data_IF_867575436462
#
_entry.id   IF_867575436462
#
_cell.length_a   1.000
_cell.length_b   1.000
_cell.length_c   1.000
_cell.angle_alpha   90.00
_cell.angle_beta   90.00
_cell.angle_gamma   90.00
#
_symmetry.space_group_name_H-M   'P 1'
#
loop_
_entity.id
_entity.type
_entity.pdbx_description
1 polymer ?
#
# COMPACT_ATOMS: atom_id res chain seq x y z
N UNK A 1 -18.21 0.16 24.03
CA UNK A 1 -17.73 0.67 22.57
C UNK A 1 -16.14 1.28 22.85
N UNK A 2 -15.74 1.28 23.48
CA UNK A 2 -13.69 1.55 23.62
C UNK A 2 -13.26 -0.03 22.45
N UNK A 3 -13.68 -1.42 23.31
CA UNK A 3 -13.23 -2.40 22.81
C UNK A 3 -13.47 -2.38 20.96
N UNK A 4 -14.63 -2.02 20.64
CA UNK A 4 -14.99 -2.36 19.29
C UNK A 4 -14.17 -1.40 18.51
N UNK A 5 -14.40 -0.05 18.91
CA UNK A 5 -13.39 1.23 18.15
C UNK A 5 -11.71 0.74 18.11
N UNK A 6 -11.18 -0.60 19.02
CA UNK A 6 -10.04 -0.55 18.82
C UNK A 6 -9.59 -1.90 17.98
N UNK A 7 -10.91 -2.93 18.20
CA UNK A 7 -10.71 -4.09 16.93
C UNK A 7 -11.05 -3.41 15.39
N UNK A 8 -11.80 -2.30 15.41
CA UNK A 8 -11.51 -2.55 14.19
C UNK A 8 -10.26 -1.43 13.57
N UNK A 9 -9.38 -0.22 14.61
CA UNK A 9 -8.65 0.39 14.42
C UNK A 9 -7.53 -0.85 13.98
N UNK A 10 -7.07 -2.33 14.84
CA UNK A 10 -6.61 -2.95 14.28
C UNK A 10 -7.00 -3.72 13.22
N UNK A 11 -8.15 -4.14 12.93
CA UNK A 11 -8.73 -4.61 11.66
C UNK A 11 -7.94 -3.20 10.23
N UNK A 12 -7.94 -2.40 10.59
CA UNK A 12 -7.88 -0.97 9.42
C UNK A 12 -5.94 -0.90 9.24
N UNK A 13 -5.53 -1.06 10.03
CA UNK A 13 -4.03 -1.26 10.03
C UNK A 13 -3.78 -2.82 9.38
N UNK A 14 -4.26 -3.88 9.77
CA UNK A 14 -3.65 -4.89 9.02
C UNK A 14 -4.13 -4.78 8.06
N UNK A 15 -5.14 -4.14 7.49
CA UNK A 15 -5.36 -3.82 6.20
C UNK A 15 -4.55 -2.89 5.16
N UNK A 16 -4.29 -2.19 5.51
CA UNK A 16 -3.18 -1.19 5.39
C UNK A 16 -1.80 -1.62 5.09
N UNK A 17 -1.28 -2.88 6.09
CA UNK A 17 -0.16 -3.33 5.68
C UNK A 17 -0.23 -4.28 4.71
N UNK A 18 -1.34 -4.89 4.84
CA UNK A 18 -1.80 -5.84 3.43
C UNK A 18 -1.60 -5.15 2.26
N UNK A 19 -2.47 -3.74 2.13
CA UNK A 19 -1.90 -3.02 0.82
C UNK A 19 -0.83 -2.75 0.31
N UNK A 20 -0.03 -2.37 1.35
CA UNK A 20 0.98 -1.90 0.95
C UNK A 20 2.04 -3.33 0.43
N UNK A 21 2.37 -4.26 1.21
CA UNK A 21 2.86 -5.42 0.74
C UNK A 21 1.88 -5.93 -0.50
N UNK A 22 1.13 -5.86 -0.95
CA UNK A 22 0.46 -6.44 -2.20
C UNK A 22 0.75 -5.44 -3.14
N UNK A 23 0.83 -3.82 -2.85
CA UNK A 23 1.65 -2.40 -4.34
C UNK A 23 2.74 -3.38 -4.48
N UNK A 24 3.72 -3.75 -3.42
CA UNK A 24 5.23 -4.00 -3.41
C UNK A 24 5.36 -5.20 -4.23
N UNK A 25 4.46 -6.76 -4.27
CA UNK A 25 4.17 -7.75 -4.64
C UNK A 25 3.32 -7.50 -5.94
N UNK A 26 2.89 -6.66 -6.60
CA UNK A 26 2.25 -6.00 -8.02
C UNK A 26 3.60 -5.85 -8.73
N UNK A 27 4.23 -4.66 -8.30
CA UNK A 27 4.91 -3.72 -9.02
C UNK A 27 6.11 -4.93 -9.16
N UNK A 28 6.58 -6.04 -8.31
CA UNK A 28 7.27 -6.92 -9.14
C UNK A 28 6.59 -7.95 -10.12
N UNK A 29 5.59 -8.39 -9.65
CA UNK A 29 4.84 -9.18 -10.75
C UNK A 29 4.36 -8.45 -11.95
N UNK A 30 4.42 -7.09 -12.16
CA UNK A 30 4.86 -6.33 -13.65
C UNK A 30 6.41 -6.16 -13.94
N UNK A 31 6.99 -6.51 -13.93
CA UNK A 31 8.33 -6.49 -14.25
C UNK A 31 9.54 -5.34 -13.98
N UNK A 32 8.48 -4.25 -12.61
CA UNK A 32 9.26 -3.16 -12.48
C UNK A 32 10.32 -3.45 -11.71
N UNK A 33 11.32 -2.30 -11.31
CA UNK A 33 12.74 -2.69 -10.76
C UNK A 33 12.07 -2.76 -9.44
N UNK A 34 12.80 -3.36 -8.24
CA UNK A 34 13.03 -3.64 -7.07
C UNK A 34 13.30 -2.55 -6.33
N UNK A 35 13.76 -1.13 -6.93
CA UNK A 35 13.83 0.03 -6.37
C UNK A 35 12.07 0.72 -6.00
N UNK A 36 11.53 0.59 -7.62
CA UNK A 36 10.58 1.41 -7.63
C UNK A 36 9.36 0.54 -6.67
N UNK A 37 8.93 -0.76 -6.78
CA UNK A 37 8.36 -1.10 -5.95
C UNK A 37 8.97 -0.72 -4.52
N UNK A 38 10.10 -0.94 -3.69
CA UNK A 38 10.34 -0.42 -2.73
C UNK A 38 9.72 1.04 -2.38
N UNK A 39 10.15 2.26 -3.09
CA UNK A 39 9.76 3.64 -2.78
C UNK A 39 8.06 3.55 -3.34
N UNK A 40 7.26 2.83 -3.86
CA UNK A 40 5.80 2.68 -4.11
C UNK A 40 5.01 2.03 -2.47
N UNK A 41 5.83 1.18 -2.01
CA UNK A 41 5.85 0.64 -0.59
C UNK A 41 5.97 1.84 0.29
N UNK A 42 6.84 2.37 0.60
CA UNK A 42 7.19 3.44 1.39
C UNK A 42 6.75 4.50 1.15
N UNK A 43 6.30 5.34 -0.07
CA UNK A 43 5.15 6.15 -0.24
C UNK A 43 4.06 5.65 0.29
N UNK A 44 3.16 4.12 0.49
CA UNK A 44 1.98 4.05 0.56
C UNK A 44 2.17 3.53 1.78
N UNK A 45 3.03 3.48 2.94
CA UNK A 45 3.32 3.35 4.18
C UNK A 45 2.83 4.83 5.07
N UNK A 46 3.55 5.81 4.50
CA UNK A 46 3.42 6.99 5.05
C UNK A 46 2.11 8.14 4.22
N UNK A 47 1.76 7.87 3.24
CA UNK A 47 1.00 8.58 2.31
C UNK A 47 -0.40 7.13 1.89
N UNK A 48 -1.12 6.88 2.90
CA UNK A 48 -1.97 5.61 2.56
C UNK A 48 -2.63 6.11 1.13
N UNK A 49 -3.18 7.31 1.34
CA UNK A 49 -4.22 8.03 -0.15
C UNK A 49 -3.05 8.28 -0.67
N UNK A 50 -2.33 9.30 -1.06
CA UNK A 50 -1.38 9.50 -2.18
C UNK A 50 -0.62 8.60 -2.61
N UNK A 51 -0.22 7.86 -1.54
CA UNK A 51 1.16 6.32 -2.30
C UNK A 51 -0.25 5.28 -3.05
N UNK A 52 -1.27 5.47 -2.92
CA UNK A 52 -2.20 4.65 -3.46
C UNK A 52 -2.73 5.39 -4.52
N UNK A 53 -2.73 6.31 -4.84
CA UNK A 53 -3.08 7.53 -5.91
C UNK A 53 -1.52 6.79 -7.28
N UNK A 54 -0.38 7.46 -6.47
CA UNK A 54 0.72 7.07 -7.50
C UNK A 54 1.27 5.79 -7.64
N UNK A 55 0.83 4.90 -6.87
CA UNK A 55 0.77 3.62 -7.46
C UNK A 55 -0.35 2.95 -8.73
N UNK A 56 -1.57 3.61 -8.57
CA UNK A 56 -2.65 3.47 -9.39
C UNK A 56 -1.80 4.41 -10.89
N UNK A 57 -1.12 5.23 -10.66
CA UNK A 57 -0.94 6.17 -11.95
C UNK A 57 0.76 5.33 -12.48
N UNK A 58 1.32 5.14 -11.48
CA UNK A 58 2.44 3.52 -12.33
C UNK A 58 1.84 2.77 -12.46
N UNK A 59 0.87 2.33 -12.20
CA UNK A 59 0.27 0.75 -12.33
C UNK A 59 -1.09 0.84 -13.54
N UNK A 60 -1.20 1.68 -13.91
CA UNK A 60 -1.94 1.91 -14.86
C UNK A 60 -1.09 2.43 -16.22
N UNK A 61 0.23 2.81 -16.35
CA UNK A 61 0.52 3.00 -17.30
C UNK A 61 0.49 4.78 -17.77
N UNK A 62 1.43 5.69 -17.82
CA UNK A 62 1.13 6.84 -18.53
C UNK A 62 1.75 6.63 -19.69
#
# INVERSE_FOLDING_TARGET
MVLFFFLISVLFFVLHIMLCVWAFRDCRRRGKSTEMALVVMVAMFFFPVMGLIVYLLIRNEL
#
